data_IF_884645774000
#
_entry.id   IF_884645774000
#
_cell.length_a   1.000
_cell.length_b   1.000
_cell.length_c   1.000
_cell.angle_alpha   90.00
_cell.angle_beta   90.00
_cell.angle_gamma   90.00
#
_symmetry.space_group_name_H-M   'P 1'
#
loop_
_entity.id
_entity.type
_entity.pdbx_description
1 polymer ?
#
# COMPACT_ATOMS: atom_id res chain seq x y z
N UNK A 1 25.17 -21.09 57.01
CA UNK A 1 24.32 -19.81 56.69
C UNK A 1 25.34 -19.54 55.25
N UNK A 2 26.39 -19.36 55.52
CA UNK A 2 27.91 -18.55 54.11
C UNK A 2 27.51 -19.65 53.19
N UNK A 3 27.47 -20.85 52.73
CA UNK A 3 27.22 -21.42 51.37
C UNK A 3 25.96 -21.16 50.47
N UNK A 4 25.02 -20.98 51.43
CA UNK A 4 23.72 -20.72 51.49
C UNK A 4 23.40 -18.83 50.46
N UNK A 5 24.21 -18.10 51.54
CA UNK A 5 24.14 -16.99 50.80
C UNK A 5 25.08 -16.37 49.40
N UNK A 6 26.08 -17.61 49.13
CA UNK A 6 26.87 -17.50 48.14
C UNK A 6 26.29 -18.12 46.71
N UNK A 7 24.59 -19.33 47.38
CA UNK A 7 23.95 -19.94 46.08
C UNK A 7 22.67 -19.21 45.61
N UNK A 8 22.36 -17.93 46.47
CA UNK A 8 21.20 -16.96 46.60
C UNK A 8 21.62 -15.73 45.48
N UNK A 9 23.05 -15.45 45.58
CA UNK A 9 23.73 -14.58 44.99
C UNK A 9 23.75 -14.87 43.71
N UNK A 10 24.08 -16.11 43.05
CA UNK A 10 24.95 -16.89 42.20
C UNK A 10 23.31 -16.48 41.31
N UNK A 11 22.14 -17.30 41.66
CA UNK A 11 20.80 -16.95 40.87
C UNK A 11 20.57 -15.63 40.76
N UNK A 12 20.97 -14.54 41.32
CA UNK A 12 20.83 -13.00 40.78
C UNK A 12 21.43 -13.20 39.46
N UNK A 13 22.38 -13.18 39.07
CA UNK A 13 23.30 -12.79 38.09
C UNK A 13 22.61 -13.32 36.95
N UNK A 14 22.06 -14.26 36.69
CA UNK A 14 21.59 -15.65 35.57
C UNK A 14 20.46 -15.15 34.42
N UNK A 15 19.62 -13.90 35.72
CA UNK A 15 18.89 -13.10 34.98
C UNK A 15 18.95 -12.16 34.15
N UNK A 16 19.97 -11.62 33.89
CA UNK A 16 20.59 -10.51 32.94
C UNK A 16 20.57 -10.57 31.25
N UNK A 17 20.36 -11.44 30.67
CA UNK A 17 20.06 -11.74 29.52
C UNK A 17 18.38 -11.89 28.71
N UNK A 18 18.05 -10.48 28.82
CA UNK A 18 17.30 -10.05 27.61
C UNK A 18 17.63 -9.67 26.52
N UNK A 19 17.50 -10.89 25.52
CA UNK A 19 18.03 -10.98 24.03
C UNK A 19 17.46 -10.02 23.52
N UNK A 20 16.33 -9.51 24.02
CA UNK A 20 15.22 -8.76 22.74
C UNK A 20 15.13 -7.23 22.35
N UNK A 21 16.15 -6.14 23.10
CA UNK A 21 16.52 -4.80 22.53
C UNK A 21 16.83 -4.80 21.33
N UNK A 22 17.40 -5.35 20.36
CA UNK A 22 17.30 -5.08 19.00
C UNK A 22 16.30 -4.85 18.31
N UNK A 23 15.78 -3.43 17.70
CA UNK A 23 14.77 -3.56 17.31
C UNK A 23 14.93 -3.77 15.95
N UNK A 24 13.80 -5.26 15.47
CA UNK A 24 13.77 -6.24 15.10
C UNK A 24 12.70 -5.05 13.68
N UNK A 25 13.46 -5.43 12.18
CA UNK A 25 13.48 -5.34 11.28
C UNK A 25 11.37 -5.02 10.69
N UNK A 26 11.48 -4.19 10.38
CA UNK A 26 10.03 -3.81 10.37
C UNK A 26 9.54 -4.56 9.03
N UNK A 27 8.25 -5.73 9.36
CA UNK A 27 7.82 -5.50 7.50
C UNK A 27 7.69 -4.60 6.89
N UNK A 28 7.86 -5.27 5.59
CA UNK A 28 7.60 -4.28 4.48
C UNK A 28 5.75 -4.16 4.20
N UNK A 29 4.85 -5.11 4.80
CA UNK A 29 3.60 -4.97 5.26
C UNK A 29 3.24 -4.16 6.36
N UNK A 30 4.42 -3.72 7.17
CA UNK A 30 4.10 -2.85 8.88
C UNK A 30 4.26 -1.58 8.33
N UNK A 31 4.79 -1.02 6.91
CA UNK A 31 5.35 0.11 6.97
C UNK A 31 4.14 0.65 6.11
N UNK A 32 3.01 -0.10 5.69
CA UNK A 32 2.31 0.58 4.71
C UNK A 32 0.97 1.19 5.81
N UNK A 33 0.23 2.17 5.09
CA UNK A 33 -0.37 2.86 5.91
C UNK A 33 -1.88 2.12 6.55
N UNK A 34 -2.35 1.67 7.68
CA UNK A 34 -3.27 0.57 8.56
C UNK A 34 -4.80 1.56 7.60
N UNK A 35 -5.31 0.32 7.09
CA UNK A 35 -6.44 0.30 6.88
C UNK A 35 -7.73 1.21 7.28
N UNK A 36 -8.01 1.94 6.89
CA UNK A 36 -8.95 3.20 7.80
C UNK A 36 -10.50 3.00 6.92
N UNK A 37 -11.42 3.44 7.84
CA UNK A 37 -12.89 3.58 8.05
C UNK A 37 -13.32 5.16 7.47
N UNK A 38 -12.32 5.67 7.96
CA UNK A 38 -12.22 7.00 8.43
C UNK A 38 -11.89 7.99 6.99
N UNK A 39 -11.48 7.93 6.01
CA UNK A 39 -10.66 8.59 5.28
C UNK A 39 -9.06 9.80 5.62
N UNK A 40 -8.89 8.55 6.06
CA UNK A 40 -7.09 9.14 6.60
C UNK A 40 -6.39 9.71 5.43
N UNK A 41 -6.81 9.83 4.18
CA UNK A 41 -6.02 10.11 3.17
C UNK A 41 -4.68 9.52 2.76
N UNK A 42 -4.26 8.43 3.03
CA UNK A 42 -3.08 7.38 3.17
C UNK A 42 -3.50 6.13 2.19
N UNK A 43 -2.46 6.38 1.53
CA UNK A 43 -2.22 5.14 0.41
C UNK A 43 -1.50 4.70 0.26
N UNK A 44 -1.18 3.39 -0.38
CA UNK A 44 0.41 2.59 -0.24
C UNK A 44 -0.43 1.33 -0.73
N UNK A 45 0.91 0.26 -1.18
CA UNK A 45 0.80 -1.53 -1.33
C UNK A 45 1.73 -1.64 -1.05
N UNK A 46 2.33 -3.33 -1.67
CA UNK A 46 3.52 -3.53 -1.76
C UNK A 46 3.63 -3.84 -3.57
N UNK A 47 4.82 -3.52 -3.69
CA UNK A 47 5.37 -3.38 -5.01
C UNK A 47 6.36 -4.55 -5.33
N UNK A 48 6.18 -5.50 -5.75
CA UNK A 48 7.64 -6.37 -5.97
C UNK A 48 7.87 -6.91 -4.29
N UNK A 49 6.79 -6.81 -3.73
CA UNK A 49 7.10 -7.54 -2.10
C UNK A 49 7.43 -6.47 -1.02
N UNK A 50 7.65 -4.89 -1.79
CA UNK A 50 8.33 -3.72 -1.02
C UNK A 50 6.89 -2.67 -0.82
N UNK A 51 7.03 -2.11 -0.01
CA UNK A 51 6.58 -1.23 1.04
C UNK A 51 5.98 0.11 -0.43
N UNK A 52 5.28 0.36 -1.92
CA UNK A 52 5.30 1.45 -2.01
C UNK A 52 4.35 2.34 -1.37
N UNK A 53 4.90 3.51 -1.42
CA UNK A 53 4.14 4.58 -0.66
C UNK A 53 4.40 6.32 -1.72
N UNK A 54 3.14 7.23 -1.51
CA UNK A 54 3.45 8.50 -2.67
C UNK A 54 4.76 8.97 -1.96
N UNK A 55 5.37 9.45 -2.80
CA UNK A 55 6.28 10.45 -2.51
C UNK A 55 5.75 12.04 -1.54
N UNK A 56 6.96 12.02 -0.96
CA UNK A 56 6.44 13.80 -0.21
C UNK A 56 6.66 14.96 -0.77
N UNK A 57 5.70 14.72 -2.12
CA UNK A 57 6.30 16.08 -3.27
C UNK A 57 4.46 16.05 -3.55
N UNK A 58 4.05 17.25 -3.63
CA UNK A 58 2.78 18.04 -4.50
C UNK A 58 2.55 16.59 -5.68
N UNK A 59 1.07 16.72 -5.71
CA UNK A 59 0.33 15.73 -6.66
C UNK A 59 1.26 14.00 -6.51
N UNK A 60 2.03 13.79 -5.42
CA UNK A 60 2.37 12.28 -5.28
C UNK A 60 0.90 11.61 -5.32
N UNK A 61 -0.14 11.86 -4.99
CA UNK A 61 -1.08 11.34 -4.72
C UNK A 61 -2.55 11.92 -5.38
N UNK A 62 -3.39 11.49 -6.28
CA UNK A 62 -4.73 11.62 -6.11
C UNK A 62 -5.92 10.76 -6.18
N UNK A 63 -6.75 11.36 -5.93
CA UNK A 63 -7.95 10.27 -5.71
C UNK A 63 -9.67 11.04 -6.29
N UNK A 64 -10.51 10.99 -7.06
CA UNK A 64 -11.15 11.30 -6.87
C UNK A 64 -12.43 10.42 -8.02
N UNK A 65 -13.80 10.82 -7.89
CA UNK A 65 -15.16 10.12 -8.18
C UNK A 65 -16.02 10.87 -8.34
N UNK A 66 -16.24 11.22 -9.69
CA UNK A 66 -16.63 12.02 -10.69
C UNK A 66 -18.08 11.65 -11.23
N UNK A 67 -18.70 12.46 -11.99
CA UNK A 67 -19.98 11.93 -12.67
C UNK A 67 -19.83 13.28 -14.01
N UNK A 68 -19.25 12.82 -15.05
CA UNK A 68 -19.40 13.54 -15.65
C UNK A 68 -19.78 13.43 -16.93
N UNK A 69 -20.74 14.02 -18.47
CA UNK A 69 -21.21 13.83 -19.48
C UNK A 69 -22.20 12.53 -19.50
N UNK A 70 -22.91 12.07 -18.02
CA UNK A 70 -23.54 11.15 -17.97
C UNK A 70 -23.01 9.86 -17.69
N UNK A 71 -21.85 10.03 -17.26
CA UNK A 71 -20.71 9.01 -17.21
C UNK A 71 -20.21 8.73 -16.03
N UNK A 72 -19.55 7.72 -15.14
CA UNK A 72 -18.91 7.95 -13.59
C UNK A 72 -17.90 7.21 -13.95
N UNK A 73 -17.06 8.52 -13.20
CA UNK A 73 -15.28 8.11 -13.87
C UNK A 73 -14.56 7.79 -12.05
N UNK A 74 -13.68 6.66 -11.84
CA UNK A 74 -12.95 6.78 -10.50
C UNK A 74 -11.53 6.94 -10.80
N UNK A 75 -10.95 7.36 -10.28
CA UNK A 75 -9.39 7.43 -10.51
C UNK A 75 -9.10 7.17 -9.01
N UNK A 76 -7.63 6.70 -8.85
CA UNK A 76 -6.94 6.72 -7.40
C UNK A 76 -5.58 6.18 -8.46
N UNK A 77 -4.73 7.06 -7.87
CA UNK A 77 -3.46 7.11 -8.56
C UNK A 77 -2.17 7.63 -7.65
N UNK A 78 -1.23 7.23 -7.03
CA UNK A 78 -0.07 7.72 -7.00
C UNK A 78 1.67 7.29 -7.00
N UNK A 79 2.25 8.02 -7.32
CA UNK A 79 3.64 8.07 -7.63
C UNK A 79 4.45 8.37 -6.74
N UNK A 80 6.05 7.79 -6.63
CA UNK A 80 6.89 8.02 -5.90
C UNK A 80 8.42 7.82 -6.96
N UNK A 81 8.96 8.87 -6.49
CA UNK A 81 10.72 9.22 -6.89
C UNK A 81 11.64 8.44 -6.30
N UNK A 82 12.53 7.61 -6.92
CA UNK A 82 13.71 6.98 -5.90
C UNK A 82 14.55 7.70 -6.19
N UNK A 83 16.02 7.25 -5.48
CA UNK A 83 16.85 8.59 -5.26
C UNK A 83 17.53 8.90 -6.47
N UNK A 84 16.92 8.32 -7.49
CA UNK A 84 18.21 8.97 -9.17
C UNK A 84 16.44 9.68 -9.55
N UNK A 85 15.76 9.87 -9.08
CA UNK A 85 13.97 10.60 -9.73
C UNK A 85 13.87 10.46 -10.43
N UNK A 86 14.25 8.83 -10.44
CA UNK A 86 13.13 7.99 -11.72
C UNK A 86 11.52 7.76 -11.04
N UNK A 87 10.52 8.22 -11.49
CA UNK A 87 8.98 8.29 -11.63
C UNK A 87 8.27 6.79 -11.43
N UNK A 88 8.17 5.74 -10.67
CA UNK A 88 6.77 4.89 -10.50
C UNK A 88 5.78 5.39 -10.24
N UNK A 89 4.72 5.32 -11.19
CA UNK A 89 3.64 5.43 -10.43
C UNK A 89 2.47 4.32 -11.04
N UNK A 90 1.42 4.58 -10.20
CA UNK A 90 0.60 3.41 -9.96
C UNK A 90 -0.88 3.93 -9.79
N UNK A 91 -1.97 3.24 -10.66
CA UNK A 91 -3.40 3.28 -10.83
C UNK A 91 -4.28 2.62 -10.48
N UNK A 92 -5.17 2.71 -9.96
CA UNK A 92 -6.92 2.11 -10.11
C UNK A 92 -7.64 3.05 -10.32
N UNK A 93 -8.65 2.56 -11.73
CA UNK A 93 -9.46 3.35 -12.27
C UNK A 93 -10.78 2.44 -12.29
N UNK A 94 -11.70 3.47 -12.69
CA UNK A 94 -13.04 3.06 -13.95
C UNK A 94 -13.12 4.11 -14.91
N UNK A 95 -13.55 3.36 -16.16
CA UNK A 95 -13.70 4.11 -17.27
C UNK A 95 -14.81 3.95 -17.52
N UNK A 96 -16.05 5.25 -17.58
CA UNK A 96 -17.33 5.27 -17.71
C UNK A 96 -18.20 4.17 -16.98
N UNK A 97 -17.77 3.65 -15.46
CA UNK A 97 -18.43 3.04 -14.87
C UNK A 97 -18.39 3.09 -13.34
N UNK A 98 -19.32 3.04 -12.83
CA UNK A 98 -19.57 3.42 -11.51
C UNK A 98 -19.35 2.40 -10.60
N UNK A 99 -18.37 3.22 -9.43
CA UNK A 99 -18.25 2.38 -8.11
C UNK A 99 -19.31 2.53 -7.15
N UNK A 100 -19.23 1.24 -6.14
CA UNK A 100 -20.05 1.80 -4.95
C UNK A 100 -19.65 1.18 -3.93
N UNK A 101 -20.25 1.61 -2.44
CA UNK A 101 -19.61 0.96 -1.28
C UNK A 101 -19.79 -0.29 -1.20
N UNK A 102 -18.89 -1.80 -0.92
CA UNK A 102 -19.03 -2.63 -0.12
C UNK A 102 -18.44 -3.42 -2.24
N UNK A 103 -18.72 -2.37 -2.87
CA UNK A 103 -18.16 -3.20 -4.65
C UNK A 103 -16.70 -4.19 -4.81
N UNK A 104 -17.06 -5.22 -5.64
CA UNK A 104 -15.86 -5.77 -5.62
C UNK A 104 -15.83 -5.62 -7.10
N UNK A 105 -14.67 -5.28 -7.98
CA UNK A 105 -14.79 -5.60 -9.18
C UNK A 105 -13.34 -5.87 -9.89
N UNK A 106 -13.36 -6.80 -10.82
CA UNK A 106 -12.45 -7.66 -11.45
C UNK A 106 -11.26 -5.96 -12.44
N UNK A 107 -10.24 -6.29 -12.40
CA UNK A 107 -9.76 -5.30 -13.16
C UNK A 107 -8.60 -5.93 -14.37
N UNK A 108 -9.28 -5.47 -16.00
CA UNK A 108 -9.00 -5.66 -16.49
C UNK A 108 -8.40 -5.15 -17.63
N UNK A 109 -8.67 -4.61 -19.26
CA UNK A 109 -8.09 -3.75 -20.36
C UNK A 109 -8.69 -2.47 -19.59
N UNK A 110 -7.38 -1.32 -20.37
CA UNK A 110 -7.89 0.23 -20.66
C UNK A 110 -8.81 0.10 -21.44
N UNK A 111 -10.22 -0.28 -21.44
CA UNK A 111 -11.55 0.11 -22.26
C UNK A 111 -12.81 0.56 -21.43
N UNK A 112 -13.35 1.44 -22.47
CA UNK A 112 -14.80 2.28 -21.45
C UNK A 112 -15.79 0.69 -21.35
N UNK A 113 -16.02 1.62 -20.24
CA UNK A 113 -16.91 0.33 -19.01
C UNK A 113 -16.31 -0.56 -17.92
N UNK A 114 -14.75 -0.63 -18.33
CA UNK A 114 -13.59 -2.02 -17.30
C UNK A 114 -13.68 -0.77 -16.17
N UNK A 115 -12.92 -1.35 -15.07
CA UNK A 115 -11.97 -1.23 -14.03
C UNK A 115 -10.72 -1.67 -14.22
N UNK A 116 -9.98 -0.87 -14.35
CA UNK A 116 -8.20 -1.61 -14.67
C UNK A 116 -7.62 -0.84 -13.62
N UNK A 117 -6.14 -1.45 -13.45
CA UNK A 117 -5.41 -1.17 -12.74
C UNK A 117 -4.05 -1.06 -13.97
N UNK A 118 -2.81 0.18 -13.71
CA UNK A 118 -1.98 0.32 -14.23
C UNK A 118 -0.32 0.84 -13.53
N UNK A 119 0.68 0.69 -14.20
CA UNK A 119 1.81 0.49 -13.49
C UNK A 119 2.90 1.24 -15.17
N UNK A 120 3.85 2.78 -14.30
CA UNK A 120 4.48 3.33 -15.74
C UNK A 120 5.79 3.89 -14.72
N UNK A 121 7.23 3.31 -15.66
CA UNK A 121 8.28 4.07 -15.02
C UNK A 121 8.54 4.79 -15.69
N UNK A 122 9.06 6.33 -15.12
CA UNK A 122 9.23 7.20 -16.03
C UNK A 122 8.53 7.81 -17.00
N UNK A 123 7.17 7.22 -16.65
CA UNK A 123 6.17 7.78 -17.51
C UNK A 123 6.40 7.07 -19.57
N UNK A 124 7.23 6.08 -19.16
CA UNK A 124 7.28 5.02 -20.57
C UNK A 124 6.71 4.09 -19.96
N UNK A 125 6.85 3.07 -21.17
CA UNK A 125 5.79 2.06 -21.08
C UNK A 125 4.76 1.60 -19.99
N UNK A 126 3.83 2.26 -20.34
CA UNK A 126 2.77 2.22 -18.88
C UNK A 126 2.41 0.74 -19.41
N UNK A 127 2.09 -0.08 -18.46
CA UNK A 127 1.31 -1.18 -18.34
C UNK A 127 0.14 -1.14 -18.05
N UNK A 128 -1.19 -1.86 -18.24
CA UNK A 128 -2.51 -1.96 -17.67
C UNK A 128 -2.46 -3.75 -17.72
N UNK A 129 -3.55 -3.55 -16.60
CA UNK A 129 -4.50 -5.15 -16.46
C UNK A 129 -4.94 -5.43 -17.91
N UNK A 130 -4.85 -7.11 -17.83
CA UNK A 130 -5.41 -7.54 -19.40
C UNK A 130 -6.28 -8.79 -18.76
N UNK A 131 -7.01 -9.62 -20.13
CA UNK A 131 -7.38 -10.38 -19.38
C UNK A 131 -6.04 -11.24 -18.94
N UNK A 132 -5.01 -11.47 -19.00
CA UNK A 132 -4.05 -12.32 -18.75
C UNK A 132 -3.63 -11.62 -17.15
N UNK A 133 -3.24 -10.72 -17.28
CA UNK A 133 -3.12 -9.97 -16.00
C UNK A 133 -4.34 -8.89 -15.28
N UNK A 134 -4.52 -9.80 -14.66
CA UNK A 134 -5.99 -9.05 -13.88
C UNK A 134 -5.86 -8.86 -12.34
N UNK A 135 -6.40 -8.20 -11.92
CA UNK A 135 -6.57 -7.80 -10.17
C UNK A 135 -8.04 -7.70 -10.04
N UNK A 136 -8.10 -7.08 -9.02
CA UNK A 136 -9.46 -6.93 -7.65
C UNK A 136 -9.33 -5.74 -7.14
N UNK A 137 -10.66 -5.13 -7.38
CA UNK A 137 -10.67 -3.65 -6.86
C UNK A 137 -11.73 -4.27 -5.49
N UNK A 138 -11.64 -3.53 -4.27
CA UNK A 138 -12.75 -3.71 -3.14
C UNK A 138 -12.78 -2.43 -2.66
N UNK A 139 -13.66 -2.06 -2.81
CA UNK A 139 -14.51 -0.04 -2.22
C UNK A 139 -15.46 -0.53 -0.67
N UNK A 140 -14.50 -0.86 0.10
CA UNK A 140 -15.03 -0.75 1.63
C UNK A 140 -15.87 0.36 1.86
N UNK A 141 -15.80 1.19 1.82
CA UNK A 141 -16.10 2.99 2.09
C UNK A 141 -15.92 3.79 0.73
N UNK A 142 -17.02 4.64 0.66
CA UNK A 142 -16.97 5.41 -0.05
C UNK A 142 -17.34 6.89 0.53
#
# INVERSE_FOLDING_TARGET
>A
MKNLLILLLTTFVLSCCNKDDYPQPVSELEKLPPATQTGANKIGCLLDSKAFLPGNYNNSKNCFYQFVDGEYYFVMTFNNKDTNFDLTSLIVASKKNQISQGGIYDLYEYIDGNYYGGYSFNAFNPTNTSSTHTGKLTITKL
#
